data_IF_542763501890
#
_entry.id   IF_542763501890
#
_cell.length_a   1.000
_cell.length_b   1.000
_cell.length_c   1.000
_cell.angle_alpha   90.00
_cell.angle_beta   90.00
_cell.angle_gamma   90.00
#
_symmetry.space_group_name_H-M   'P 1'
#
loop_
_entity.id
_entity.type
_entity.pdbx_description
1 polymer ?
#
# COMPACT_ATOMS: atom_id res chain seq x y z
N UNK A 1 -9.69 -22.52 -12.84
CA UNK A 1 -9.14 -21.48 -12.59
C UNK A 1 -9.80 -20.47 -12.71
N UNK A 2 -10.92 -19.51 -12.14
CA UNK A 2 -11.87 -18.96 -12.36
C UNK A 2 -10.69 -17.18 -11.99
N UNK A 3 -10.23 -17.11 -13.37
CA UNK A 3 -10.00 -15.21 -12.95
C UNK A 3 -10.87 -14.44 -12.80
N UNK A 4 -11.13 -13.70 -11.63
CA UNK A 4 -12.55 -12.60 -12.05
C UNK A 4 -11.04 -11.49 -12.41
N UNK A 5 -11.28 -11.25 -14.45
CA UNK A 5 -10.76 -10.30 -14.56
C UNK A 5 -11.52 -8.92 -14.48
N UNK A 6 -11.13 -8.27 -13.33
CA UNK A 6 -11.66 -7.28 -13.02
C UNK A 6 -10.65 -6.21 -14.45
N UNK A 7 -11.77 -5.99 -15.25
CA UNK A 7 -11.07 -4.86 -16.20
C UNK A 7 -10.52 -3.69 -15.41
N UNK A 8 -10.03 -3.42 -16.66
CA UNK A 8 -8.71 -2.60 -16.16
C UNK A 8 -9.28 -0.53 -15.83
N UNK A 9 -9.83 -0.57 -14.81
CA UNK A 9 -10.46 0.00 -13.80
C UNK A 9 -9.65 -0.50 -12.54
N UNK A 10 -8.84 0.36 -12.20
CA UNK A 10 -8.21 0.13 -10.73
C UNK A 10 -9.30 0.67 -9.95
N UNK A 11 -9.98 -0.12 -8.91
CA UNK A 11 -10.55 -0.44 -8.25
C UNK A 11 -10.03 1.17 -6.88
N UNK A 12 -11.41 2.36 -7.13
CA UNK A 12 -10.58 3.03 -5.69
C UNK A 12 -10.91 2.21 -4.33
N UNK A 13 -11.52 1.46 -3.84
CA UNK A 13 -11.91 0.96 -2.66
C UNK A 13 -11.84 -0.88 -3.35
N UNK A 14 -11.19 -1.07 -1.86
CA UNK A 14 -11.10 -2.91 -1.82
C UNK A 14 -12.39 -3.37 -1.16
N UNK A 15 -13.12 -4.13 -2.08
CA UNK A 15 -14.05 -4.54 -1.49
C UNK A 15 -13.57 -6.25 -0.79
N UNK A 16 -13.42 -5.93 0.20
CA UNK A 16 -12.98 -7.04 1.30
C UNK A 16 -14.07 -8.35 1.47
N UNK A 17 -15.26 -8.46 0.91
CA UNK A 17 -16.04 -9.54 0.40
C UNK A 17 -15.65 -10.61 -0.84
N UNK A 18 -14.73 -9.85 -1.66
CA UNK A 18 -14.33 -10.52 -2.84
C UNK A 18 -13.03 -11.93 -1.90
N UNK A 19 -12.92 -11.68 -1.27
CA UNK A 19 -12.56 -13.13 -0.73
C UNK A 19 -13.25 -13.78 -0.44
N UNK A 20 -14.75 -13.91 0.17
CA UNK A 20 -15.31 -14.97 0.53
C UNK A 20 -16.09 -15.85 -0.88
N UNK A 21 -16.00 -15.41 -2.02
CA UNK A 21 -16.01 -15.58 -3.36
C UNK A 21 -14.70 -16.99 -4.22
N UNK A 22 -14.19 -17.54 -3.27
CA UNK A 22 -13.22 -18.25 -3.92
C UNK A 22 -11.68 -17.54 -4.44
N UNK A 23 -11.74 -16.48 -4.56
CA UNK A 23 -10.97 -15.46 -5.03
C UNK A 23 -9.34 -15.69 -4.15
N UNK A 24 -8.24 -16.43 -4.40
CA UNK A 24 -7.42 -16.37 -3.87
C UNK A 24 -6.23 -15.28 -3.59
N UNK A 25 -6.34 -14.08 -4.67
CA UNK A 25 -5.90 -12.89 -5.07
C UNK A 25 -6.35 -11.79 -5.50
N UNK A 26 -6.01 -10.63 -5.51
CA UNK A 26 -6.28 -9.26 -6.20
C UNK A 26 -5.38 -8.82 -6.51
N UNK A 27 -5.40 -8.24 -7.40
CA UNK A 27 -4.20 -6.66 -7.56
C UNK A 27 -5.40 -5.41 -6.85
N UNK A 28 -4.54 -4.21 -6.23
CA UNK A 28 -4.54 -3.49 -5.26
C UNK A 28 -3.85 -2.18 -5.63
N UNK A 29 -3.05 -2.50 -6.78
CA UNK A 29 -1.99 -1.69 -7.10
C UNK A 29 -1.03 -1.83 -8.02
N UNK A 30 -0.01 -0.63 -8.79
CA UNK A 30 0.80 -1.11 -9.11
C UNK A 30 1.91 0.23 -8.58
N UNK A 31 2.96 -0.63 -8.93
CA UNK A 31 4.41 0.34 -8.49
C UNK A 31 4.56 0.46 -10.14
N UNK A 32 4.91 1.90 -10.26
CA UNK A 32 4.77 2.65 -11.43
C UNK A 32 6.38 2.66 -11.88
N UNK A 33 6.69 3.10 -13.13
CA UNK A 33 8.03 3.06 -13.61
C UNK A 33 8.61 4.97 -12.63
N UNK A 34 8.28 5.74 -11.97
CA UNK A 34 8.31 6.90 -11.65
C UNK A 34 8.89 6.40 -10.41
N UNK A 35 8.39 5.79 -9.40
CA UNK A 35 8.70 5.30 -8.54
C UNK A 35 10.44 4.45 -8.59
N UNK A 36 10.15 3.20 -9.49
CA UNK A 36 11.23 2.52 -9.79
C UNK A 36 12.44 3.48 -9.96
N UNK A 37 12.41 4.71 -10.88
CA UNK A 37 13.72 5.30 -11.45
C UNK A 37 14.22 6.14 -10.07
N UNK A 38 13.28 6.99 -8.91
CA UNK A 38 13.40 7.65 -8.07
C UNK A 38 14.11 6.83 -7.29
N UNK A 39 13.80 5.60 -6.82
CA UNK A 39 14.24 4.80 -5.58
C UNK A 39 15.46 4.15 -6.11
N UNK A 40 15.66 4.01 -7.58
CA UNK A 40 17.15 3.03 -8.06
C UNK A 40 16.66 1.45 -7.97
N UNK A 41 15.49 1.37 -7.83
CA UNK A 41 15.07 -0.14 -8.08
C UNK A 41 15.40 -1.20 -8.92
N UNK A 42 15.48 -2.21 -8.77
CA UNK A 42 16.10 -3.54 -9.19
C UNK A 42 14.58 -3.79 -10.01
N UNK A 43 13.71 -3.52 -10.20
CA UNK A 43 12.00 -4.16 -10.95
C UNK A 43 12.14 -3.75 -11.86
N UNK A 44 10.96 -3.95 -13.12
CA UNK A 44 10.11 -3.32 -13.85
C UNK A 44 8.71 -2.86 -12.83
N UNK A 45 8.04 -2.25 -13.43
CA UNK A 45 6.80 -1.49 -13.34
C UNK A 45 5.87 -2.72 -13.11
N UNK A 46 4.52 -3.11 -12.24
CA UNK A 46 4.13 -4.42 -11.34
C UNK A 46 2.93 -3.83 -10.68
N UNK A 47 2.07 -5.59 -11.04
CA UNK A 47 1.55 -5.34 -9.93
C UNK A 47 1.81 -5.33 -8.46
N UNK A 48 0.91 -4.61 -7.71
CA UNK A 48 1.04 -4.82 -5.96
C UNK A 48 -0.31 -5.82 -5.74
N UNK A 49 -0.07 -6.91 -5.43
CA UNK A 49 -1.01 -8.09 -4.68
C UNK A 49 -1.57 -8.12 -3.33
N UNK A 50 -2.66 -8.54 -3.13
CA UNK A 50 -2.98 -9.23 -1.97
C UNK A 50 -4.05 -10.40 -2.10
N UNK A 51 -3.06 -10.96 -0.90
CA UNK A 51 -3.70 -12.36 -0.96
C UNK A 51 -4.72 -12.76 0.46
N UNK A 52 -5.54 -13.45 0.35
CA UNK A 52 -6.50 -13.86 0.74
C UNK A 52 -5.72 -14.18 2.76
N UNK A 53 -4.95 -14.77 2.80
CA UNK A 53 -4.42 -15.05 3.92
C UNK A 53 -3.87 -13.85 4.78
N UNK A 54 -3.48 -13.10 3.54
CA UNK A 54 -2.78 -11.50 4.33
C UNK A 54 -3.49 -10.89 4.61
N UNK A 55 -4.88 -11.01 4.13
CA UNK A 55 -5.94 -9.71 4.06
C UNK A 55 -6.41 -10.08 6.20
N UNK A 56 -5.93 -11.52 6.29
CA UNK A 56 -7.07 -11.96 7.55
C UNK A 56 -5.24 -11.62 8.63
N UNK A 57 -4.15 -11.58 8.06
CA UNK A 57 -3.22 -10.84 8.77
C UNK A 57 -3.41 -9.24 9.29
N UNK A 58 -3.99 -8.07 8.53
CA UNK A 58 -4.39 -7.06 8.97
C UNK A 58 -5.36 -6.80 10.27
N UNK A 59 -5.98 -8.34 10.22
CA UNK A 59 -6.67 -8.07 11.34
C UNK A 59 -6.56 -7.89 12.77
N UNK A 60 -4.71 -8.69 12.78
CA UNK A 60 -4.31 -8.48 13.96
C UNK A 60 -4.04 -7.04 14.38
N UNK A 61 -4.26 -5.95 13.32
CA UNK A 61 -4.23 -4.40 14.12
C UNK A 61 -5.51 -3.93 13.97
N UNK A 62 -6.20 -4.50 13.96
CA UNK A 62 -7.91 -4.24 14.72
C UNK A 62 -8.06 -2.82 15.85
N UNK A 63 -6.97 -3.51 16.51
CA UNK A 63 -6.91 -2.30 18.02
C UNK A 63 -6.22 -1.08 17.91
N UNK A 64 -5.35 -1.40 16.32
CA UNK A 64 -4.26 -0.19 16.38
C UNK A 64 -5.22 1.31 16.12
N UNK A 65 -6.42 0.77 15.95
CA UNK A 65 -7.60 1.80 14.98
C UNK A 65 -8.76 2.43 16.08
N UNK A 66 -9.64 3.19 16.43
CA UNK A 66 -10.29 3.62 17.17
C UNK A 66 -11.38 2.60 17.40
N UNK A 67 -12.20 2.35 16.29
CA UNK A 67 -13.49 0.99 16.18
C UNK A 67 -12.84 -0.01 14.94
N UNK A 68 -13.70 -1.12 15.00
CA UNK A 68 -13.42 -2.25 14.23
C UNK A 68 -14.13 -1.54 12.36
N UNK A 69 -15.14 -0.74 12.62
CA UNK A 69 -15.72 0.23 11.30
C UNK A 69 -14.61 1.40 11.09
N UNK A 70 -13.91 1.73 11.61
CA UNK A 70 -12.32 2.52 11.53
C UNK A 70 -11.10 1.71 10.95
N UNK A 71 -11.51 0.90 11.21
CA UNK A 71 -10.46 -0.35 10.48
C UNK A 71 -10.79 -0.61 9.27
N UNK A 72 -11.83 -1.34 8.65
CA UNK A 72 -12.58 -1.20 7.25
C UNK A 72 -12.57 -0.65 6.82
N UNK A 73 -12.75 0.67 7.04
CA UNK A 73 -13.03 1.75 6.34
C UNK A 73 -11.35 2.10 6.03
N UNK A 74 -10.56 1.69 6.37
CA UNK A 74 -8.68 2.06 5.89
C UNK A 74 -8.52 0.71 5.21
N UNK A 75 -9.17 -0.60 5.56
CA UNK A 75 -8.51 -1.45 4.63
C UNK A 75 -9.30 -1.41 2.89
N UNK A 76 -10.27 -0.29 3.02
CA UNK A 76 -10.81 -0.30 1.89
C UNK A 76 -10.34 0.60 1.06
N UNK A 77 -9.70 1.50 1.99
CA UNK A 77 -8.96 3.26 1.25
C UNK A 77 -7.27 2.09 0.48
N UNK A 78 -7.38 0.58 1.03
CA UNK A 78 -5.47 0.54 0.21
C UNK A 78 -4.99 0.84 -1.02
N UNK A 79 -6.32 0.56 -2.21
CA UNK A 79 -5.94 0.44 -3.38
C UNK A 79 -5.61 2.26 -3.79
N UNK A 80 -6.56 3.08 -3.03
CA UNK A 80 -6.00 4.53 -3.60
C UNK A 80 -5.02 4.95 -2.38
N UNK A 81 -4.54 4.29 -1.54
CA UNK A 81 -3.34 4.91 -0.82
C UNK A 81 -2.23 4.69 -1.65
N UNK A 82 -2.33 3.70 -2.34
CA UNK A 82 -1.31 2.89 -3.32
C UNK A 82 -1.27 3.69 -4.64
N UNK A 83 -2.06 4.12 -5.20
CA UNK A 83 -1.91 4.69 -6.41
C UNK A 83 -1.84 6.58 -5.74
N UNK A 84 -2.21 6.74 -5.22
CA UNK A 84 -1.81 8.17 -4.53
C UNK A 84 -1.54 8.70 -3.17
N UNK A 85 -0.41 8.06 -3.05
CA UNK A 85 -0.08 8.22 -1.59
C UNK A 85 0.49 10.03 -1.31
N UNK A 86 0.75 10.37 -0.26
CA UNK A 86 1.04 11.66 0.13
C UNK A 86 2.35 11.87 0.60
N UNK A 87 2.95 10.25 0.98
CA UNK A 87 4.60 10.15 1.01
C UNK A 87 4.85 8.93 0.57
N UNK A 88 6.03 8.20 -0.09
CA UNK A 88 6.54 7.43 -0.19
C UNK A 88 7.90 7.22 0.51
N UNK A 89 8.30 5.81 0.61
CA UNK A 89 10.34 5.48 1.00
C UNK A 89 10.24 4.05 1.12
N UNK A 90 11.51 3.72 1.49
CA UNK A 90 11.82 2.33 1.61
C UNK A 90 12.29 2.35 2.97
N UNK A 91 11.50 1.22 3.56
CA UNK A 91 11.55 0.48 5.11
C UNK A 91 13.74 0.36 5.03
N UNK A 92 14.18 0.81 5.91
CA UNK A 92 15.92 0.88 5.80
C UNK A 92 16.58 -0.92 6.24
N UNK A 93 15.37 -1.07 6.84
CA UNK A 93 15.99 -2.77 6.61
C UNK A 93 15.19 -3.89 6.30
N UNK A 94 14.41 -4.19 5.81
CA UNK A 94 13.70 -5.29 5.31
C UNK A 94 12.97 -5.15 4.01
N UNK A 95 13.56 -4.46 2.94
CA UNK A 95 13.36 -4.66 1.23
C UNK A 95 11.38 -4.01 1.20
N UNK A 96 11.07 -3.77 1.94
CA UNK A 96 9.75 -3.23 1.66
C UNK A 96 9.83 -1.66 1.32
N UNK A 97 8.65 -0.95 0.20
CA UNK A 97 8.40 0.35 0.34
C UNK A 97 7.38 0.14 0.91
N UNK A 98 7.50 1.62 1.88
CA UNK A 98 5.88 2.10 2.27
C UNK A 98 5.43 3.04 1.44
N UNK A 99 3.80 3.25 1.36
CA UNK A 99 3.06 3.91 0.90
C UNK A 99 2.36 4.85 2.16
N UNK A 100 2.23 6.58 2.18
CA UNK A 100 1.27 6.62 3.47
C UNK A 100 0.54 7.69 3.08
N UNK A 101 -0.94 7.75 3.16
CA UNK A 101 -1.36 8.71 2.94
C UNK A 101 -2.24 9.16 4.19
N UNK A 102 -3.06 10.21 4.58
CA UNK A 102 -3.57 11.00 5.56
C UNK A 102 -4.65 10.53 4.88
N UNK A 103 -5.86 10.00 5.62
CA UNK A 103 -7.41 9.47 5.53
C UNK A 103 -7.88 10.65 7.30
N UNK A 104 -8.43 10.16 8.09
CA UNK A 104 -8.47 10.81 9.09
C UNK A 104 -7.07 10.74 10.08
N UNK A 105 -6.48 9.68 9.85
CA UNK A 105 -5.24 9.36 10.58
C UNK A 105 -4.36 9.30 9.36
N UNK A 106 -2.53 9.13 9.70
CA UNK A 106 -1.31 8.53 8.70
C UNK A 106 -1.78 6.88 8.75
N UNK A 107 -1.92 6.56 7.53
CA UNK A 107 -2.02 5.25 7.26
C UNK A 107 -0.72 4.81 6.44
N UNK A 108 -0.22 3.61 6.81
CA UNK A 108 1.11 3.30 6.69
C UNK A 108 0.86 1.87 6.04
N UNK A 109 0.99 1.64 4.64
CA UNK A 109 0.89 0.18 3.80
C UNK A 109 2.45 0.16 3.30
N UNK A 110 2.71 -1.16 4.41
CA UNK A 110 4.02 -2.43 3.62
C UNK A 110 3.82 -2.83 2.38
N UNK A 111 4.46 -2.88 1.16
CA UNK A 111 4.51 -3.82 0.28
C UNK A 111 6.02 -4.17 0.16
N UNK A 112 6.16 -5.50 0.24
CA UNK A 112 7.44 -6.28 -0.10
C UNK A 112 7.91 -6.43 -1.57
N UNK A 113 9.08 -6.20 -2.08
CA UNK A 113 9.70 -5.15 -2.55
C UNK A 113 10.10 -7.34 -3.67
N UNK A 114 10.31 -7.15 -4.98
CA UNK A 114 10.98 -8.75 -5.33
C UNK A 114 11.19 -8.49 -6.52
N UNK A 115 12.47 -8.98 -7.05
CA UNK A 115 13.41 -8.53 -8.28
C UNK A 115 12.40 -9.23 -9.57
N UNK A 116 11.24 -9.55 -9.45
CA UNK A 116 10.78 -10.49 -10.36
C UNK A 116 9.38 -10.37 -10.21
N UNK A 117 8.48 -10.20 -11.11
CA UNK A 117 7.01 -10.46 -10.83
C UNK A 117 5.94 -9.89 -9.83
N UNK A 118 4.94 -10.22 -9.90
CA UNK A 118 4.36 -8.90 -8.85
C UNK A 118 4.76 -8.84 -7.22
N UNK A 119 4.30 -7.91 -6.61
CA UNK A 119 4.82 -7.54 -5.78
C UNK A 119 3.77 -7.92 -4.54
N UNK A 120 4.21 -7.76 -3.58
CA UNK A 120 3.45 -8.41 -2.11
C UNK A 120 2.59 -7.40 -1.26
N UNK A 121 1.63 -7.39 -0.98
CA UNK A 121 1.35 -6.32 0.57
C UNK A 121 1.73 -7.40 1.91
N UNK A 122 2.19 -6.38 2.50
CA UNK A 122 2.61 -7.41 4.46
C UNK A 122 1.47 -6.88 5.37
N UNK A 123 1.34 -5.42 5.03
CA UNK A 123 0.70 -4.53 6.10
C UNK A 123 -0.11 -3.39 5.99
N UNK A 124 -0.76 -2.71 6.53
CA UNK A 124 -0.92 -1.75 6.62
C UNK A 124 -1.87 -1.66 8.32
N UNK A 125 -1.62 -0.06 8.76
CA UNK A 125 -1.71 0.13 10.21
C UNK A 125 -1.36 1.55 10.30
N UNK A 126 -2.28 2.23 11.07
CA UNK A 126 -2.25 3.88 11.57
C UNK A 126 -0.84 3.93 11.85
N UNK A 127 -0.13 5.04 11.52
CA UNK A 127 1.10 6.01 11.87
C UNK A 127 0.37 7.05 12.89
N UNK A 128 1.07 7.46 14.23
CA UNK A 128 0.81 8.82 14.55
C UNK A 128 1.61 10.13 13.86
N UNK A 129 1.14 10.95 14.09
CA UNK A 129 1.77 12.26 13.41
C UNK A 129 3.46 12.41 14.10
N UNK A 130 3.87 11.94 15.15
CA UNK A 130 5.40 12.36 15.50
C UNK A 130 6.04 11.31 14.52
N UNK A 131 5.49 9.56 14.67
CA UNK A 131 5.83 8.91 13.55
C UNK A 131 6.58 9.11 12.35
N UNK A 132 5.36 9.56 11.48
CA UNK A 132 5.72 10.26 10.78
C UNK A 132 6.51 11.59 10.45
N UNK A 133 6.43 12.22 11.16
CA UNK A 133 7.72 13.22 11.27
C UNK A 133 8.98 12.66 11.63
N UNK A 134 8.94 11.65 12.45
CA UNK A 134 10.45 11.23 12.62
C UNK A 134 11.23 10.73 11.59
N UNK A 135 9.93 9.86 10.53
CA UNK A 135 10.38 9.37 8.97
C UNK A 135 11.14 10.57 8.46
N UNK A 136 10.31 11.24 7.98
CA UNK A 136 10.69 12.60 7.28
C UNK A 136 11.84 13.32 8.14
N UNK A 137 12.38 13.23 9.30
CA UNK A 137 13.08 14.19 9.79
C UNK A 137 14.39 12.66 9.39
N UNK A 138 14.46 11.65 9.39
CA UNK A 138 15.36 10.57 8.96
C UNK A 138 15.76 10.91 7.17
N UNK A 139 14.61 11.29 6.84
CA UNK A 139 14.92 11.00 5.41
C UNK A 139 14.30 9.79 4.90
N UNK A 140 13.77 9.28 5.05
CA UNK A 140 13.54 7.97 4.83
C UNK A 140 12.08 7.65 4.13
N UNK A 141 11.08 9.18 4.42
CA UNK A 141 9.92 9.38 3.32
C UNK A 141 10.72 10.41 2.23
N UNK A 142 9.84 10.46 1.24
CA UNK A 142 9.69 11.70 0.33
C UNK A 142 8.43 12.16 0.33
N UNK A 143 7.77 13.39 -0.48
CA UNK A 143 6.76 13.83 -0.70
C UNK A 143 6.40 13.02 -2.23
N UNK A 144 5.56 12.23 -2.45
CA UNK A 144 5.05 11.53 -3.62
C UNK A 144 5.05 12.47 -4.71
N UNK A 145 4.16 13.49 -4.69
CA UNK A 145 4.32 15.11 -5.32
C UNK A 145 5.95 15.18 -6.13
N UNK A 146 6.70 15.01 -5.25
CA UNK A 146 8.18 15.54 -5.53
C UNK A 146 8.64 14.25 -6.71
N UNK A 147 8.07 12.75 -6.54
CA UNK A 147 8.68 11.92 -7.64
C UNK A 147 7.81 12.00 -8.76
N UNK A 148 6.30 12.11 -8.76
CA UNK A 148 5.55 12.77 -10.06
C UNK A 148 6.00 13.32 -10.89
N UNK A 149 6.71 14.61 -10.74
CA UNK A 149 7.51 15.87 -11.04
C UNK A 149 6.21 16.98 -11.31
N UNK A 150 5.36 16.92 -10.09
CA UNK A 150 4.33 17.88 -9.56
C UNK A 150 4.82 18.27 -8.63
N UNK A 151 5.73 19.64 -8.84
CA UNK A 151 6.11 20.10 -8.02
C UNK A 151 5.39 20.95 -7.31
N UNK A 152 4.67 21.10 -6.22
CA UNK A 152 4.91 22.03 -5.14
C UNK A 152 5.34 23.32 -5.09
#
# INVERSE_FOLDING_TARGET
>A
MAFVNLGENMVDKLDVFLFKKEVKKIIIGRLSAEVIDYFNLNCSPCNIVLWADRLKYTEKHKTDFKSEQEYYRHIEEIPNIISNPDYIGLHPSNNSIQYIKKIDENMLIGIRLKPTGDLNFRSAYPITQEKLNSYLKAGTLVKYKKIIGNID
#
